data_IF_048578185554
#
_entry.id   IF_048578185554
#
_cell.length_a   1.000
_cell.length_b   1.000
_cell.length_c   1.000
_cell.angle_alpha   90.00
_cell.angle_beta   90.00
_cell.angle_gamma   90.00
#
_symmetry.space_group_name_H-M   'P 1'
#
loop_
_entity.id
_entity.type
_entity.pdbx_description
1 polymer ?
#
# COMPACT_ATOMS: atom_id res chain seq x y z
N UNK A 1 34.78 -32.61 -0.59
CA UNK A 1 35.00 -31.99 -1.77
C UNK A 1 33.89 -32.43 -2.93
N UNK A 2 32.83 -31.90 -2.70
CA UNK A 2 32.75 -30.14 -3.95
C UNK A 2 31.58 -29.52 -3.46
N UNK A 3 31.94 -28.66 -3.59
CA UNK A 3 31.29 -27.02 -2.87
C UNK A 3 30.26 -26.52 -3.93
N UNK A 4 29.56 -26.11 -2.76
CA UNK A 4 28.40 -24.78 -2.76
C UNK A 4 28.24 -24.41 -4.00
N UNK A 5 26.85 -24.22 -4.80
CA UNK A 5 26.30 -23.37 -5.34
C UNK A 5 24.82 -23.14 -4.76
N UNK A 6 25.37 -23.37 -3.31
CA UNK A 6 23.62 -22.23 -2.64
C UNK A 6 24.15 -20.86 -2.72
N UNK A 7 24.13 -19.99 -3.36
CA UNK A 7 24.47 -18.37 -3.32
C UNK A 7 24.01 -17.84 -4.51
N UNK A 8 23.19 -18.07 -5.37
CA UNK A 8 23.14 -16.88 -6.74
C UNK A 8 21.58 -16.96 -6.95
N UNK A 9 20.44 -17.51 -6.58
CA UNK A 9 19.15 -17.56 -6.37
C UNK A 9 18.37 -15.89 -5.87
N UNK A 10 19.53 -15.30 -4.31
CA UNK A 10 18.76 -14.15 -3.82
C UNK A 10 19.19 -13.12 -4.85
N UNK A 11 19.02 -12.49 -6.06
CA UNK A 11 19.07 -11.41 -6.65
C UNK A 11 17.56 -11.10 -6.91
N UNK A 12 16.50 -10.41 -6.15
CA UNK A 12 15.53 -9.84 -6.05
C UNK A 12 14.94 -9.84 -7.48
N UNK A 13 14.04 -10.84 -6.84
CA UNK A 13 12.53 -11.32 -7.83
C UNK A 13 11.88 -10.39 -7.04
N UNK A 14 11.51 -9.14 -8.24
CA UNK A 14 10.25 -8.14 -7.73
C UNK A 14 9.43 -9.03 -7.53
N UNK A 15 8.67 -9.61 -6.73
CA UNK A 15 7.59 -10.49 -6.87
C UNK A 15 6.39 -9.51 -6.82
N UNK A 16 6.03 -9.46 -8.01
CA UNK A 16 5.10 -8.82 -8.64
C UNK A 16 4.09 -9.76 -7.89
N UNK A 17 2.81 -9.48 -7.05
CA UNK A 17 1.53 -10.03 -6.47
C UNK A 17 0.47 -9.74 -7.61
N UNK A 18 -0.20 -10.87 -8.04
CA UNK A 18 -1.24 -10.29 -9.11
C UNK A 18 -2.91 -10.45 -8.27
N UNK A 19 -3.49 -9.07 -8.11
CA UNK A 19 -4.78 -9.06 -7.37
C UNK A 19 -5.70 -9.05 -8.46
N UNK A 20 -6.36 -10.22 -8.71
CA UNK A 20 -7.73 -10.45 -9.65
C UNK A 20 -8.78 -9.19 -9.82
N UNK A 21 -9.12 -8.35 -9.76
CA UNK A 21 -9.93 -7.37 -9.39
C UNK A 21 -11.50 -7.60 -10.06
N UNK A 22 -12.60 -7.74 -9.71
CA UNK A 22 -13.82 -7.77 -10.12
C UNK A 22 -14.33 -6.76 -9.79
N UNK A 23 -14.95 -5.72 -11.05
CA UNK A 23 -15.13 -4.56 -11.51
C UNK A 23 -16.44 -4.55 -12.20
N UNK A 24 -17.77 -3.77 -11.41
CA UNK A 24 -18.65 -3.27 -12.04
C UNK A 24 -18.82 -2.82 -13.35
N UNK A 25 -19.83 -2.99 -14.21
CA UNK A 25 -19.76 -2.71 -15.86
C UNK A 25 -19.35 -1.32 -15.62
N UNK A 26 -20.08 -0.48 -15.22
CA UNK A 26 -19.85 1.35 -14.96
C UNK A 26 -18.68 1.26 -14.48
N UNK A 27 -17.97 1.09 -13.19
CA UNK A 27 -16.82 1.10 -13.01
C UNK A 27 -15.42 1.09 -13.92
N UNK A 28 -15.95 -0.44 -14.36
CA UNK A 28 -14.42 -0.68 -15.32
C UNK A 28 -14.78 0.28 -16.65
N UNK A 29 -16.05 0.90 -17.07
CA UNK A 29 -16.11 1.82 -18.31
C UNK A 29 -15.45 3.11 -17.71
N UNK A 30 -15.90 3.49 -16.74
CA UNK A 30 -15.35 4.98 -16.05
C UNK A 30 -14.12 4.80 -15.71
N UNK A 31 -13.31 3.90 -15.50
CA UNK A 31 -11.66 3.33 -15.45
C UNK A 31 -11.20 3.79 -16.84
N UNK A 32 -11.70 3.18 -17.83
CA UNK A 32 -11.34 3.28 -18.77
C UNK A 32 -11.18 4.48 -19.67
N UNK A 33 -12.65 5.15 -19.47
CA UNK A 33 -12.15 6.29 -20.00
C UNK A 33 -11.30 7.65 -18.86
N UNK A 34 -11.41 7.21 -17.96
CA UNK A 34 -10.08 8.25 -17.64
C UNK A 34 -8.81 7.62 -17.81
N UNK A 35 -8.39 6.57 -17.96
CA UNK A 35 -7.21 5.81 -18.19
C UNK A 35 -7.21 6.13 -19.88
N UNK A 36 -7.70 6.39 -21.03
CA UNK A 36 -8.07 7.39 -22.24
C UNK A 36 -7.58 8.68 -22.14
N UNK A 37 -8.27 9.50 -21.71
CA UNK A 37 -7.74 10.74 -20.96
C UNK A 37 -6.84 11.17 -20.90
N UNK A 38 -6.21 10.24 -20.24
CA UNK A 38 -4.68 10.12 -19.63
C UNK A 38 -3.52 9.77 -20.73
N UNK A 39 -4.32 9.04 -21.23
CA UNK A 39 -2.87 8.37 -22.50
C UNK A 39 -2.22 7.00 -21.21
N UNK A 40 -3.06 6.19 -20.50
CA UNK A 40 -2.40 5.65 -19.68
C UNK A 40 -3.74 4.17 -19.40
N UNK A 41 -2.57 2.97 -18.93
CA UNK A 41 -3.25 1.86 -18.85
C UNK A 41 -4.81 1.88 -17.60
N UNK A 42 -5.55 1.48 -17.66
CA UNK A 42 -6.22 1.33 -16.44
C UNK A 42 -6.20 0.59 -15.39
N UNK A 43 -4.78 -0.05 -15.60
CA UNK A 43 -4.15 -0.78 -14.55
C UNK A 43 -3.05 0.09 -13.71
N UNK A 44 -3.00 0.93 -14.46
CA UNK A 44 -1.72 1.84 -14.02
C UNK A 44 -2.96 2.86 -13.36
N UNK A 45 -3.45 3.95 -13.32
CA UNK A 45 -4.51 4.24 -13.09
C UNK A 45 -4.90 3.46 -11.45
N UNK A 46 -5.38 2.78 -11.75
CA UNK A 46 -6.20 1.97 -10.64
C UNK A 46 -4.92 1.68 -9.46
N UNK A 47 -3.81 1.72 -10.28
CA UNK A 47 -2.54 0.80 -8.93
C UNK A 47 -2.14 2.38 -8.25
N UNK A 48 -2.16 3.65 -9.10
CA UNK A 48 -1.96 4.84 -8.67
C UNK A 48 -2.75 4.95 -7.47
N UNK A 49 -4.31 5.22 -7.84
CA UNK A 49 -5.11 5.26 -6.92
C UNK A 49 -5.11 4.67 -5.65
N UNK A 50 -5.06 3.26 -5.72
CA UNK A 50 -4.74 3.01 -4.37
C UNK A 50 -3.28 3.25 -4.26
N UNK A 51 -2.33 3.48 -4.66
CA UNK A 51 -0.95 3.84 -3.72
C UNK A 51 -1.74 5.32 -3.25
N UNK A 52 -2.27 6.28 -3.49
CA UNK A 52 -2.42 7.47 -3.18
C UNK A 52 -3.29 7.29 -1.64
N UNK A 53 -4.47 6.07 -2.01
CA UNK A 53 -5.23 6.29 -0.23
C UNK A 53 -4.68 5.85 -0.03
N UNK A 54 -3.69 4.42 0.24
CA UNK A 54 -2.68 3.94 1.17
C UNK A 54 -2.12 4.60 1.89
N UNK A 55 -1.41 5.58 1.27
CA UNK A 55 -0.22 6.67 1.87
C UNK A 55 -1.24 7.37 2.60
N UNK A 56 -2.36 8.15 1.75
CA UNK A 56 -3.08 9.14 2.75
C UNK A 56 -4.04 8.70 4.10
N UNK A 57 -4.71 7.08 3.98
CA UNK A 57 -4.80 6.72 5.42
C UNK A 57 -4.09 6.40 6.16
N UNK A 58 -2.61 5.85 5.67
CA UNK A 58 -1.40 5.53 6.73
C UNK A 58 -1.02 7.12 7.05
N UNK A 59 -0.99 8.14 6.78
CA UNK A 59 -0.81 8.87 7.12
C UNK A 59 -1.93 9.44 8.35
N UNK A 60 -3.03 9.51 7.93
CA UNK A 60 -4.52 9.19 9.08
C UNK A 60 -4.11 8.06 10.05
N UNK A 61 -3.78 7.24 10.32
CA UNK A 61 -3.92 6.21 11.16
C UNK A 61 -2.54 6.39 12.12
N UNK A 62 -1.59 6.57 11.21
CA UNK A 62 -0.05 6.92 12.05
C UNK A 62 -0.66 8.58 13.02
N UNK A 63 -1.22 10.04 12.77
CA UNK A 63 -1.91 10.86 13.16
C UNK A 63 -2.40 10.26 14.66
N UNK A 64 -3.35 9.50 14.19
CA UNK A 64 -4.50 8.90 15.18
C UNK A 64 -3.48 7.79 16.52
N UNK A 65 -2.69 6.90 15.84
CA UNK A 65 -1.77 6.39 16.65
C UNK A 65 -0.99 6.91 18.08
N UNK A 66 -0.34 8.60 17.36
CA UNK A 66 0.69 9.49 17.90
C UNK A 66 0.01 9.62 18.45
N UNK A 67 -1.43 10.53 18.27
CA UNK A 67 -2.29 11.23 19.38
C UNK A 67 -2.72 10.09 20.38
N UNK A 68 -3.08 8.91 20.56
CA UNK A 68 -3.28 7.67 21.69
C UNK A 68 -1.55 7.52 22.22
N UNK A 69 -1.06 7.57 21.81
CA UNK A 69 0.19 7.24 22.75
C UNK A 69 0.66 8.73 23.23
N UNK A 70 0.09 9.74 22.66
CA UNK A 70 0.60 11.36 23.51
C UNK A 70 -0.52 11.33 24.92
N UNK A 71 -1.79 10.54 24.71
CA UNK A 71 -3.09 10.86 25.70
C UNK A 71 -2.21 9.25 26.74
N UNK A 72 -2.22 8.52 26.79
CA UNK A 72 -1.60 7.49 26.82
C UNK A 72 -0.52 7.43 28.27
N UNK A 73 0.44 8.51 27.68
CA UNK A 73 1.76 8.92 28.26
C UNK A 73 1.30 9.55 29.19
N UNK A 74 0.51 10.76 29.09
CA UNK A 74 0.03 11.30 29.78
C UNK A 74 -0.67 10.57 31.03
N UNK A 75 -1.38 9.94 30.55
CA UNK A 75 -2.52 9.08 31.62
C UNK A 75 -1.14 8.10 32.52
N UNK A 76 -0.39 7.47 31.78
CA UNK A 76 0.69 7.16 32.92
C UNK A 76 1.02 7.36 33.73
N UNK A 77 1.72 8.50 32.95
CA UNK A 77 2.47 9.48 34.10
C UNK A 77 1.43 10.29 35.50
N UNK A 78 0.63 10.23 35.25
CA UNK A 78 -0.86 11.03 36.35
C UNK A 78 -0.41 9.42 37.27
N UNK A 79 -0.59 8.24 36.78
CA UNK A 79 -0.90 7.13 37.98
C UNK A 79 0.40 6.42 38.62
N UNK A 80 1.31 6.64 38.29
CA UNK A 80 3.15 6.89 38.44
C UNK A 80 2.99 7.92 39.90
N UNK A 81 2.28 9.08 40.11
CA UNK A 81 2.44 9.83 41.21
C UNK A 81 1.45 9.45 42.14
#
# INVERSE_FOLDING_TARGET
MNRSTAAAGWLYRDAVEELPLRLAPGLARDLADLADARDQLPEEVAVDAVRRYLRDEGEHVRSLATRLAEDHAGLLRRLGE
#
